data_IF_187960238817
#
_entry.id   IF_187960238817
#
_cell.length_a   1.000
_cell.length_b   1.000
_cell.length_c   1.000
_cell.angle_alpha   90.00
_cell.angle_beta   90.00
_cell.angle_gamma   90.00
#
_symmetry.space_group_name_H-M   'P 1'
#
loop_
_entity.id
_entity.type
_entity.pdbx_description
1 polymer ?
#
# COMPACT_ATOMS: atom_id res chain seq x y z
N UNK A 1 -53.99 22.71 51.75
CA UNK A 1 -54.63 22.64 50.29
C UNK A 1 -52.96 22.15 49.86
N UNK A 2 -53.68 20.99 49.00
CA UNK A 2 -52.10 20.85 48.04
C UNK A 2 -50.57 20.86 48.20
N UNK A 3 -49.69 19.14 48.34
CA UNK A 3 -49.12 18.62 48.57
C UNK A 3 -47.83 19.08 47.13
N UNK A 4 -46.99 19.80 47.22
CA UNK A 4 -45.87 19.70 46.10
C UNK A 4 -44.62 18.82 45.86
N UNK A 5 -44.74 17.99 45.84
CA UNK A 5 -43.31 17.07 46.13
C UNK A 5 -42.36 17.67 44.52
N UNK A 6 -41.49 18.05 44.71
CA UNK A 6 -40.29 18.50 43.61
C UNK A 6 -39.74 17.33 43.00
N UNK A 7 -40.46 16.99 42.13
CA UNK A 7 -39.49 16.20 41.25
C UNK A 7 -38.58 16.31 40.11
N UNK A 8 -37.37 16.37 40.93
CA UNK A 8 -35.96 16.56 39.91
C UNK A 8 -36.02 15.45 38.93
N UNK A 9 -36.67 16.38 37.41
CA UNK A 9 -36.30 15.89 36.60
C UNK A 9 -34.94 15.88 35.59
N UNK A 10 -34.10 14.84 35.97
CA UNK A 10 -32.74 15.43 35.29
C UNK A 10 -32.92 15.00 33.51
N UNK A 11 -33.25 16.28 32.92
CA UNK A 11 -33.09 16.19 31.12
C UNK A 11 -31.84 15.79 30.98
N UNK A 12 -31.53 14.30 30.67
CA UNK A 12 -30.08 14.52 29.88
C UNK A 12 -30.75 14.58 28.29
N UNK A 13 -30.39 15.59 28.21
CA UNK A 13 -30.02 16.57 26.52
C UNK A 13 -29.00 15.65 25.61
N UNK A 14 -29.66 14.64 25.51
CA UNK A 14 -28.76 13.80 23.58
C UNK A 14 -28.24 14.59 23.16
N UNK A 15 -27.52 15.54 23.39
CA UNK A 15 -26.87 16.35 22.42
C UNK A 15 -25.79 15.08 21.63
N UNK A 16 -26.72 14.86 20.57
CA UNK A 16 -26.17 14.15 19.10
C UNK A 16 -24.65 14.50 19.01
N UNK A 17 -24.01 13.19 19.34
CA UNK A 17 -22.54 13.42 19.31
C UNK A 17 -22.62 13.90 17.77
N UNK A 18 -22.13 14.91 17.15
CA UNK A 18 -21.54 15.38 15.88
C UNK A 18 -20.84 13.98 15.40
N UNK A 19 -21.28 13.27 14.17
CA UNK A 19 -20.92 12.14 13.40
C UNK A 19 -19.35 13.14 13.25
N UNK A 20 -17.99 12.84 14.20
CA UNK A 20 -16.76 13.24 13.29
C UNK A 20 -16.56 12.93 11.94
N UNK A 21 -16.75 14.00 10.99
CA UNK A 21 -16.58 13.73 10.12
C UNK A 21 -14.85 13.30 9.68
N UNK A 22 -14.19 11.92 9.48
CA UNK A 22 -12.99 11.64 9.59
C UNK A 22 -12.03 13.15 8.78
N UNK A 23 -11.16 13.60 9.50
CA UNK A 23 -10.34 14.21 9.15
C UNK A 23 -9.59 13.86 8.60
N UNK A 24 -9.15 14.48 6.97
CA UNK A 24 -8.56 14.22 5.87
C UNK A 24 -7.61 14.81 5.82
N UNK A 25 -6.32 13.84 6.73
CA UNK A 25 -4.97 14.48 6.56
C UNK A 25 -4.29 14.26 5.03
N UNK A 26 -4.89 15.20 4.07
CA UNK A 26 -3.99 15.00 3.01
C UNK A 26 -3.49 15.99 2.63
N UNK A 27 -2.84 16.33 2.18
CA UNK A 27 -1.39 17.68 1.79
C UNK A 27 -1.44 17.57 0.12
N UNK A 28 -1.27 19.06 0.15
CA UNK A 28 -1.51 19.49 -1.13
C UNK A 28 0.15 20.06 -1.68
N UNK A 29 0.44 19.79 -3.30
CA UNK A 29 1.74 20.69 -3.53
C UNK A 29 1.34 20.56 -5.23
N UNK A 30 1.92 21.77 -5.84
CA UNK A 30 2.01 22.17 -6.94
C UNK A 30 3.39 21.93 -7.83
N UNK A 31 3.40 20.81 -8.97
CA UNK A 31 4.64 20.73 -9.74
C UNK A 31 4.34 21.60 -11.63
N UNK A 32 5.25 22.32 -11.80
CA UNK A 32 5.17 22.42 -13.29
C UNK A 32 6.82 22.34 -13.90
N UNK A 33 6.49 21.53 -14.72
CA UNK A 33 7.82 20.35 -14.99
C UNK A 33 7.76 20.29 -16.42
N UNK A 34 7.43 21.04 -17.47
CA UNK A 34 6.89 20.88 -18.64
C UNK A 34 5.89 20.45 -19.25
N UNK A 35 5.64 19.65 -20.18
CA UNK A 35 4.47 18.96 -20.82
C UNK A 35 3.38 18.42 -19.75
N UNK A 36 2.58 18.98 -18.99
CA UNK A 36 1.92 18.02 -18.05
C UNK A 36 1.22 16.81 -17.81
N UNK A 37 1.37 15.94 -19.26
CA UNK A 37 0.42 15.00 -19.64
C UNK A 37 1.52 13.85 -19.03
N UNK A 38 2.85 14.16 -19.03
CA UNK A 38 4.06 13.11 -18.64
C UNK A 38 4.00 13.18 -17.11
N UNK A 39 3.76 14.68 -16.93
CA UNK A 39 3.84 15.41 -15.60
C UNK A 39 2.99 14.64 -14.67
N UNK A 40 1.75 14.71 -14.71
CA UNK A 40 0.60 13.83 -14.19
C UNK A 40 0.98 12.50 -14.16
N UNK A 41 0.91 11.57 -15.18
CA UNK A 41 1.14 10.43 -15.64
C UNK A 41 2.24 9.77 -14.67
N UNK A 42 3.52 10.38 -15.00
CA UNK A 42 4.53 10.17 -13.68
C UNK A 42 3.93 10.49 -11.83
N UNK A 43 3.79 11.31 -12.20
CA UNK A 43 2.88 11.60 -10.13
C UNK A 43 1.87 10.62 -9.87
N UNK A 44 1.58 10.46 -10.62
CA UNK A 44 -0.03 9.50 -10.50
C UNK A 44 0.76 8.09 -10.50
N UNK A 45 1.69 7.72 -10.62
CA UNK A 45 2.45 6.42 -10.18
C UNK A 45 2.86 6.11 -8.99
N UNK A 46 2.93 7.13 -8.27
CA UNK A 46 3.83 7.20 -6.63
C UNK A 46 2.47 6.85 -5.70
N UNK A 47 2.89 5.56 -5.45
CA UNK A 47 1.74 5.29 -3.88
C UNK A 47 1.41 6.05 -2.84
N UNK A 48 0.54 6.28 -2.20
CA UNK A 48 0.25 7.64 -1.82
C UNK A 48 0.03 9.29 -2.18
N UNK A 49 -0.12 9.25 -3.36
CA UNK A 49 -0.66 10.12 -4.36
C UNK A 49 -2.21 9.58 -4.80
N UNK A 50 -3.15 10.33 -4.02
CA UNK A 50 -4.62 10.03 -4.09
C UNK A 50 -5.26 10.71 -5.27
N UNK A 51 -4.73 11.99 -5.66
CA UNK A 51 -5.42 12.25 -6.85
C UNK A 51 -4.49 13.45 -7.76
N UNK A 52 -4.58 13.54 -8.53
CA UNK A 52 -4.16 14.77 -9.66
C UNK A 52 -5.11 15.53 -10.57
N UNK A 53 -4.36 16.57 -11.09
CA UNK A 53 -5.20 17.20 -12.02
C UNK A 53 -4.21 18.54 -12.34
N UNK A 54 -4.34 18.24 -13.84
CA UNK A 54 -3.56 19.46 -14.29
C UNK A 54 -4.14 21.02 -14.65
N UNK A 55 -3.52 21.94 -14.76
CA UNK A 55 -3.55 23.34 -15.32
C UNK A 55 -3.28 24.10 -15.50
N UNK A 56 -3.24 25.37 -15.23
CA UNK A 56 -2.39 26.69 -15.55
C UNK A 56 -1.99 27.81 -14.24
N UNK A 57 -0.56 27.16 -13.61
CA UNK A 57 -1.03 28.09 -12.30
C UNK A 57 -0.12 29.35 -12.45
N UNK A 58 -0.47 30.38 -11.43
CA UNK A 58 0.09 31.85 -11.95
C UNK A 58 0.10 32.15 -12.88
N UNK A 59 -1.23 32.35 -13.61
CA UNK A 59 -1.32 33.12 -14.17
C UNK A 59 -1.75 34.74 -13.67
N UNK A 60 -1.54 35.47 -14.73
CA UNK A 60 -2.22 37.15 -15.05
C UNK A 60 -3.15 37.08 -15.34
N UNK A 61 -3.73 36.21 -16.43
CA UNK A 61 -4.89 36.06 -17.26
C UNK A 61 -5.75 34.76 -16.15
N UNK A 62 -7.23 35.48 -15.87
CA UNK A 62 -8.25 34.63 -15.14
C UNK A 62 -8.58 33.78 -16.36
N UNK A 63 -8.38 32.31 -15.70
CA UNK A 63 -9.23 31.68 -16.51
C UNK A 63 -8.62 31.13 -18.16
N UNK A 64 -7.03 31.01 -18.37
CA UNK A 64 -7.01 30.99 -19.63
C UNK A 64 -6.85 29.55 -20.07
N UNK A 65 -7.56 29.60 -21.44
CA UNK A 65 -7.41 28.52 -22.33
C UNK A 65 -6.09 27.99 -22.93
N UNK A 66 -5.97 26.93 -23.33
CA UNK A 66 -4.91 26.74 -23.43
C UNK A 66 -4.23 26.87 -24.51
N UNK A 67 -5.06 27.70 -25.36
CA UNK A 67 -4.43 28.83 -26.72
C UNK A 67 -3.63 29.96 -26.30
N UNK A 68 -4.73 30.71 -24.97
CA UNK A 68 -3.73 31.62 -24.70
C UNK A 68 -2.93 31.29 -23.59
N UNK A 69 -2.42 30.34 -23.07
CA UNK A 69 -1.52 29.85 -22.37
C UNK A 69 -0.07 29.34 -23.35
N UNK A 70 -0.46 28.97 -24.44
CA UNK A 70 0.31 28.49 -25.28
C UNK A 70 1.07 29.74 -26.42
N UNK A 71 0.31 31.00 -26.14
CA UNK A 71 0.85 31.99 -26.51
C UNK A 71 1.68 33.08 -26.08
N UNK A 72 1.99 32.37 -24.62
CA UNK A 72 3.11 33.50 -23.68
C UNK A 72 2.23 33.97 -22.96
N UNK A 73 1.57 34.82 -23.59
CA UNK A 73 0.67 36.37 -22.73
C UNK A 73 0.51 35.76 -21.61
N UNK A 74 0.06 35.15 -21.22
CA UNK A 74 -0.63 34.42 -19.44
C UNK A 74 -0.32 34.47 -18.63
N UNK A 75 1.55 34.19 -19.38
CA UNK A 75 3.04 33.39 -18.11
C UNK A 75 2.55 32.72 -17.50
N UNK A 76 1.20 31.81 -17.46
CA UNK A 76 0.89 30.57 -16.40
C UNK A 76 1.63 29.66 -16.94
N UNK A 77 2.49 28.67 -15.92
CA UNK A 77 2.76 27.65 -15.82
C UNK A 77 1.81 26.57 -16.04
N UNK A 78 1.88 25.34 -17.14
CA UNK A 78 1.25 23.85 -17.06
C UNK A 78 2.02 23.38 -15.70
N UNK A 79 0.71 22.73 -15.23
CA UNK A 79 1.12 22.55 -13.71
C UNK A 79 0.20 21.56 -13.52
N UNK A 80 0.94 20.61 -12.67
CA UNK A 80 0.46 19.51 -11.95
C UNK A 80 -0.18 19.71 -10.36
N UNK A 81 -1.45 19.52 -10.05
CA UNK A 81 -1.88 20.08 -8.76
C UNK A 81 -1.60 18.15 -8.16
N UNK A 82 -1.14 17.85 -7.09
CA UNK A 82 -1.11 16.73 -6.42
C UNK A 82 -1.55 16.95 -5.23
N UNK A 83 -2.68 16.24 -4.44
CA UNK A 83 -2.91 15.73 -3.33
C UNK A 83 -2.96 14.12 -2.80
N UNK A 84 -2.08 14.32 -1.77
CA UNK A 84 -0.99 13.17 -1.25
C UNK A 84 -1.53 12.68 0.22
N UNK A 85 -1.29 11.25 0.39
CA UNK A 85 -1.58 11.07 2.00
C UNK A 85 -0.05 11.31 2.97
N UNK A 86 0.52 12.34 3.37
CA UNK A 86 1.36 12.28 4.15
C UNK A 86 2.10 10.88 5.11
N UNK A 87 1.29 10.41 5.12
CA UNK A 87 1.57 9.24 5.93
C UNK A 87 2.33 8.34 5.01
N UNK A 88 1.92 7.95 3.57
CA UNK A 88 2.29 6.97 2.71
C UNK A 88 3.43 8.04 2.00
N UNK A 89 3.41 8.63 1.38
CA UNK A 89 4.57 9.89 1.15
C UNK A 89 4.81 10.54 1.46
N UNK A 90 6.27 11.40 2.09
CA UNK A 90 6.44 12.40 2.21
C UNK A 90 6.85 13.86 1.56
N UNK A 91 7.06 14.90 1.14
CA UNK A 91 6.99 15.53 0.51
C UNK A 91 8.33 15.50 -0.36
N UNK A 92 9.75 14.98 0.70
CA UNK A 92 11.10 14.81 0.75
C UNK A 92 11.04 14.08 -0.94
N UNK A 93 10.49 12.79 -0.81
CA UNK A 93 10.10 11.87 -2.17
C UNK A 93 9.79 12.31 -3.04
N UNK A 94 8.77 12.80 -2.54
CA UNK A 94 7.79 13.57 -3.89
C UNK A 94 8.73 14.63 -4.96
N UNK A 95 9.30 15.19 -4.63
CA UNK A 95 10.41 16.51 -4.79
C UNK A 95 11.74 15.73 -5.23
N UNK A 96 11.79 14.68 -4.93
CA UNK A 96 13.42 13.99 -5.18
C UNK A 96 13.24 13.34 -6.28
N UNK A 97 11.44 12.41 -6.62
CA UNK A 97 11.27 11.70 -7.89
C UNK A 97 10.70 13.13 -9.07
N UNK A 98 10.03 14.32 -8.51
CA UNK A 98 9.99 15.25 -9.36
C UNK A 98 11.11 15.88 -10.29
N UNK A 99 12.37 15.97 -9.44
CA UNK A 99 13.67 16.27 -9.81
C UNK A 99 13.99 15.15 -10.94
N UNK A 100 13.90 14.00 -11.36
CA UNK A 100 14.34 12.76 -11.62
C UNK A 100 13.63 12.64 -13.37
N UNK A 101 12.43 13.60 -13.39
CA UNK A 101 11.34 13.72 -14.46
C UNK A 101 12.07 15.00 -15.38
N UNK A 102 12.63 16.01 -14.94
CA UNK A 102 13.22 17.26 -15.70
C UNK A 102 14.55 17.77 -15.56
N UNK A 103 14.74 18.25 -16.87
CA UNK A 103 15.71 19.32 -16.47
C UNK A 103 16.21 20.22 -15.55
N UNK A 104 16.50 20.33 -14.31
CA UNK A 104 16.62 21.41 -13.62
C UNK A 104 17.06 22.71 -13.84
N UNK A 105 18.51 22.91 -14.96
CA UNK A 105 19.04 23.75 -15.22
C UNK A 105 18.56 24.80 -16.91
N UNK A 106 17.56 24.09 -16.99
CA UNK A 106 16.62 24.22 -18.50
C UNK A 106 15.26 25.58 -18.23
N UNK A 107 15.89 26.36 -18.62
CA UNK A 107 15.33 27.97 -18.86
C UNK A 107 13.87 27.64 -19.73
N UNK A 108 12.35 27.94 -19.10
CA UNK A 108 11.66 27.94 -20.27
C UNK A 108 11.67 27.02 -21.32
N UNK A 109 11.84 25.42 -21.05
CA UNK A 109 12.08 24.45 -21.67
C UNK A 109 12.31 22.98 -20.94
N UNK A 110 11.05 21.80 -21.64
CA UNK A 110 11.52 20.58 -21.41
C UNK A 110 11.39 19.52 -22.07
N UNK A 111 12.35 19.02 -22.54
CA UNK A 111 12.43 18.15 -23.82
C UNK A 111 12.80 19.05 -25.53
N UNK A 112 11.19 18.68 -25.95
CA UNK A 112 11.27 19.01 -27.20
C UNK A 112 10.15 20.49 -27.13
N UNK A 113 9.88 20.47 -26.20
CA UNK A 113 8.76 21.64 -25.54
C UNK A 113 9.31 23.09 -24.95
N UNK A 114 8.66 23.98 -25.55
CA UNK A 114 10.09 25.24 -25.78
C UNK A 114 8.79 26.79 -25.14
N UNK A 115 8.67 27.28 -24.14
CA UNK A 115 8.11 28.38 -23.88
C UNK A 115 7.95 28.70 -22.62
N UNK A 116 7.56 29.91 -21.97
CA UNK A 116 7.13 29.95 -20.19
C UNK A 116 6.04 29.03 -20.18
N UNK A 117 5.33 28.42 -20.77
CA UNK A 117 4.45 27.76 -20.00
C UNK A 117 5.11 26.69 -19.64
N UNK A 118 6.04 26.08 -20.21
CA UNK A 118 6.88 24.32 -19.82
C UNK A 118 7.96 24.67 -19.35
N UNK A 119 7.86 26.17 -17.93
CA UNK A 119 8.85 26.18 -17.20
C UNK A 119 9.35 25.06 -16.00
N UNK A 120 10.41 25.35 -15.14
CA UNK A 120 10.02 24.46 -14.30
C UNK A 120 9.95 24.83 -13.20
N UNK A 121 9.01 24.46 -11.83
CA UNK A 121 8.70 25.33 -10.72
C UNK A 121 7.72 24.35 -9.41
N UNK A 122 8.16 25.14 -8.39
CA UNK A 122 7.26 24.34 -7.03
C UNK A 122 6.84 25.12 -6.86
N UNK A 123 5.52 24.98 -6.76
CA UNK A 123 4.30 26.20 -5.71
C UNK A 123 3.53 25.53 -4.97
N UNK A 124 3.81 25.75 -3.63
CA UNK A 124 3.67 25.77 -2.21
C UNK A 124 2.18 26.36 -2.05
N UNK A 125 1.55 26.02 -1.17
CA UNK A 125 0.48 26.66 -0.28
C UNK A 125 0.31 26.72 0.54
N UNK A 126 1.25 25.82 1.51
CA UNK A 126 0.85 25.97 2.80
C UNK A 126 2.83 26.59 2.95
N UNK A 127 2.74 27.32 3.81
CA UNK A 127 4.61 28.40 3.90
C UNK A 127 5.31 27.30 4.89
N UNK A 128 4.96 26.02 5.55
CA UNK A 128 5.55 24.98 6.42
C UNK A 128 6.13 24.21 5.49
N UNK A 129 5.58 24.47 4.04
CA UNK A 129 6.64 23.57 2.94
C UNK A 129 7.93 24.14 2.48
N UNK A 130 7.58 25.28 2.83
CA UNK A 130 8.96 25.88 1.85
C UNK A 130 10.86 25.80 2.78
N UNK A 131 10.79 25.48 4.10
CA UNK A 131 11.90 25.02 4.45
C UNK A 131 12.45 23.76 3.90
N UNK A 132 11.33 22.66 3.45
CA UNK A 132 11.66 21.30 2.93
C UNK A 132 11.99 21.40 1.23
N UNK A 133 11.21 22.60 0.54
CA UNK A 133 11.91 22.38 -0.97
C UNK A 133 12.90 23.39 -1.00
N UNK A 134 13.01 24.10 -0.02
CA UNK A 134 14.56 25.11 -0.36
C UNK A 134 15.55 24.20 0.29
N UNK A 135 15.78 23.09 1.04
CA UNK A 135 16.57 22.63 1.61
C UNK A 135 16.73 21.14 -0.09
N UNK A 136 15.55 20.87 -0.58
CA UNK A 136 15.85 19.93 -1.42
C UNK A 136 16.39 20.73 -2.96
N UNK A 137 16.15 21.92 -2.96
CA UNK A 137 16.78 22.67 -4.05
C UNK A 137 18.40 22.87 -3.90
N UNK A 138 18.45 23.32 -2.31
CA UNK A 138 19.98 23.50 -2.20
C UNK A 138 21.02 22.51 -2.28
N UNK A 139 20.03 21.10 -2.00
CA UNK A 139 20.97 19.70 -2.42
C UNK A 139 20.96 19.44 -4.02
N UNK A 140 19.84 19.60 -4.71
CA UNK A 140 20.02 19.28 -6.11
C UNK A 140 21.16 20.26 -6.83
N UNK A 141 21.29 21.55 -6.08
CA UNK A 141 22.22 22.18 -6.89
C UNK A 141 23.84 21.70 -6.81
N UNK A 142 23.92 21.47 -5.37
CA UNK A 142 25.08 20.76 -5.22
C UNK A 142 25.67 19.65 -6.31
N UNK A 143 24.59 19.14 -7.49
CA UNK A 143 24.96 18.44 -8.16
C UNK A 143 25.17 18.48 -9.70
N UNK A 144 25.17 20.19 -9.74
CA UNK A 144 24.94 20.98 -11.25
C UNK A 144 25.48 22.06 -10.93
N UNK A 145 26.92 22.12 -12.17
CA UNK A 145 27.64 23.35 -12.17
C UNK A 145 26.77 24.49 -12.51
N UNK A 146 25.64 24.06 -13.67
CA UNK A 146 24.71 25.68 -14.11
C UNK A 146 23.98 25.40 -13.42
N UNK A 147 23.28 26.59 -13.01
CA UNK A 147 22.63 27.37 -11.87
C UNK A 147 21.33 26.34 -11.92
N UNK A 148 20.29 26.57 -11.27
CA UNK A 148 19.12 25.23 -11.10
C UNK A 148 17.81 26.47 -11.67
N UNK A 149 17.57 26.58 -12.94
CA UNK A 149 16.57 27.17 -12.96
C UNK A 149 15.01 26.84 -12.40
N UNK A 150 14.62 25.97 -11.66
CA UNK A 150 13.54 25.62 -10.91
C UNK A 150 13.40 26.72 -10.07
N UNK A 151 11.87 27.68 -10.77
CA UNK A 151 11.47 28.41 -9.72
C UNK A 151 10.55 28.05 -8.57
N UNK A 152 10.92 28.21 -7.23
CA UNK A 152 9.77 27.99 -6.01
C UNK A 152 9.01 29.30 -5.56
N UNK A 153 8.05 29.23 -5.68
CA UNK A 153 6.69 30.23 -5.79
C UNK A 153 5.46 29.97 -4.73
N UNK A 154 4.84 30.78 -3.80
CA UNK A 154 3.72 30.51 -3.45
C UNK A 154 2.52 30.76 -4.53
N UNK A 155 1.86 29.61 -4.63
CA UNK A 155 0.28 29.67 -5.64
C UNK A 155 -0.13 30.76 -5.22
N UNK A 156 -0.39 31.46 -6.47
CA UNK A 156 -1.31 32.98 -6.43
C UNK A 156 -2.62 32.25 -7.39
N UNK A 157 -2.67 31.78 -8.48
CA UNK A 157 -3.47 30.85 -8.83
C UNK A 157 -3.42 29.56 -9.56
N UNK A 158 -4.89 28.84 -9.82
CA UNK A 158 -4.47 27.32 -10.22
C UNK A 158 -5.77 27.37 -10.84
N UNK A 159 -5.58 27.37 -12.41
CA UNK A 159 -7.47 26.96 -13.14
C UNK A 159 -6.73 25.62 -14.11
N UNK A 160 -7.98 24.61 -13.54
CA UNK A 160 -7.92 23.34 -14.06
C UNK A 160 -7.93 23.94 -15.50
N UNK A 161 -6.94 22.46 -16.41
CA UNK A 161 -6.99 23.00 -17.79
C UNK A 161 -8.33 21.90 -18.24
N UNK A 162 -8.78 21.66 -19.38
CA UNK A 162 -9.76 21.43 -20.34
C UNK A 162 -10.05 19.96 -20.14
N UNK A 163 -10.77 19.35 -19.92
CA UNK A 163 -10.77 17.96 -19.72
C UNK A 163 -10.27 16.40 -20.60
N UNK A 164 -9.93 17.14 -21.68
CA UNK A 164 -9.15 15.90 -22.70
C UNK A 164 -7.72 16.16 -22.19
N UNK A 165 -7.00 17.52 -21.17
CA UNK A 165 -6.29 17.52 -21.07
C UNK A 165 -5.97 16.52 -19.71
N UNK A 166 -6.67 16.26 -18.56
CA UNK A 166 -6.95 15.39 -17.90
C UNK A 166 -6.68 14.22 -18.24
N UNK A 167 -5.97 13.54 -17.10
CA UNK A 167 -5.78 11.90 -17.62
C UNK A 167 -5.15 11.78 -18.88
N UNK A 168 -4.44 12.75 -19.59
CA UNK A 168 -4.09 12.51 -20.87
C UNK A 168 -3.79 11.38 -21.84
N UNK A 169 -2.39 10.94 -20.83
CA UNK A 169 -2.09 9.39 -21.17
C UNK A 169 -2.68 7.90 -20.49
N UNK A 170 -3.19 8.20 -19.82
CA UNK A 170 -4.13 7.30 -19.45
C UNK A 170 -5.88 6.54 -20.94
N UNK A 171 -6.08 7.78 -20.94
CA UNK A 171 -6.95 8.09 -22.16
C UNK A 171 -5.81 7.96 -23.51
N UNK A 172 -4.90 7.87 -23.58
CA UNK A 172 -3.91 8.12 -24.93
C UNK A 172 -2.47 7.19 -24.58
N UNK A 173 -2.67 6.05 -24.61
CA UNK A 173 -1.39 5.14 -23.67
C UNK A 173 -0.32 5.47 -25.16
N UNK A 174 -0.30 5.29 -26.35
CA UNK A 174 0.78 6.18 -26.86
C UNK A 174 0.96 7.42 -27.47
N UNK A 175 0.68 8.40 -26.71
CA UNK A 175 0.47 9.60 -26.58
C UNK A 175 1.79 10.24 -26.28
N UNK A 176 1.75 11.59 -26.59
CA UNK A 176 3.10 12.68 -26.57
C UNK A 176 3.14 12.28 -24.86
N UNK A 177 4.92 12.09 -24.86
CA UNK A 177 5.72 12.32 -23.63
C UNK A 177 6.92 12.16 -23.55
N UNK A 178 7.27 13.64 -23.42
CA UNK A 178 9.07 13.65 -23.00
C UNK A 178 9.58 13.11 -21.88
N UNK A 179 8.87 12.66 -20.95
CA UNK A 179 9.64 11.60 -19.94
C UNK A 179 10.02 10.52 -20.17
N UNK A 180 11.21 9.74 -19.80
CA UNK A 180 11.24 8.43 -20.05
C UNK A 180 10.44 7.57 -19.49
N UNK A 181 9.87 6.35 -20.49
CA UNK A 181 9.09 5.16 -19.50
C UNK A 181 9.78 4.80 -18.53
N UNK A 182 10.61 4.57 -18.13
CA UNK A 182 11.56 3.80 -17.36
C UNK A 182 11.15 4.19 -16.11
N UNK A 183 11.31 5.76 -15.82
CA UNK A 183 10.58 6.41 -14.79
C UNK A 183 9.17 6.33 -14.01
N UNK A 184 8.36 5.75 -15.15
CA UNK A 184 7.43 5.24 -14.65
C UNK A 184 6.79 4.29 -13.63
N UNK A 185 8.27 3.28 -14.16
CA UNK A 185 8.49 2.23 -13.33
C UNK A 185 9.36 2.30 -12.15
N UNK A 186 9.81 3.60 -12.34
CA UNK A 186 10.73 3.58 -10.57
C UNK A 186 9.66 4.10 -9.69
N UNK A 187 9.08 5.12 -10.49
CA UNK A 187 7.94 5.74 -9.40
C UNK A 187 6.43 4.91 -8.90
N UNK A 188 6.50 4.08 -9.74
CA UNK A 188 5.78 2.67 -8.85
C UNK A 188 6.14 1.86 -7.82
N UNK A 189 7.76 1.92 -8.07
CA UNK A 189 8.55 1.40 -7.08
C UNK A 189 9.23 2.08 -5.94
N UNK A 190 8.93 3.82 -5.60
CA UNK A 190 10.02 4.05 -5.26
C UNK A 190 9.62 4.32 -3.55
N UNK A 191 8.57 3.95 -3.36
CA UNK A 191 7.72 3.72 -1.96
C UNK A 191 7.03 2.37 -1.63
N UNK A 192 7.55 1.53 -2.96
CA UNK A 192 6.73 -0.12 -2.47
C UNK A 192 6.59 0.02 -1.09
N UNK A 193 5.15 -0.64 -0.65
CA UNK A 193 4.97 -0.98 0.50
C UNK A 193 6.08 -1.88 1.16
N UNK A 194 6.31 -1.87 2.49
CA UNK A 194 7.70 -2.94 2.78
C UNK A 194 6.87 -3.95 3.13
N UNK A 195 7.02 -5.21 2.12
CA UNK A 195 6.60 -6.61 2.38
C UNK A 195 7.26 -7.05 3.61
N UNK A 196 6.70 -7.64 4.79
CA UNK A 196 7.01 -7.75 5.85
C UNK A 196 7.29 -9.11 5.70
N UNK A 197 8.77 -9.00 5.86
CA UNK A 197 9.36 -9.91 5.85
C UNK A 197 10.06 -11.11 6.75
N UNK A 198 9.49 -12.39 6.44
CA UNK A 198 9.29 -13.59 7.63
C UNK A 198 10.84 -14.19 7.56
N UNK A 199 10.92 -14.61 8.76
CA UNK A 199 12.75 -15.21 8.83
C UNK A 199 12.73 -16.39 9.70
N UNK A 200 12.65 -17.77 9.72
CA UNK A 200 13.04 -18.38 10.20
C UNK A 200 13.86 -18.51 11.81
N UNK A 201 13.53 -18.48 12.93
CA UNK A 201 14.53 -17.90 14.06
C UNK A 201 15.64 -19.26 14.20
N UNK A 202 16.75 -18.80 14.54
CA UNK A 202 17.72 -20.14 14.89
C UNK A 202 17.26 -21.04 16.10
N UNK A 203 17.42 -22.53 15.66
CA UNK A 203 17.02 -23.78 16.91
C UNK A 203 16.96 -23.23 18.60
N UNK A 204 18.15 -22.15 18.66
CA UNK A 204 17.92 -21.87 20.50
C UNK A 204 16.36 -21.34 20.97
N UNK A 205 16.11 -20.31 19.80
CA UNK A 205 15.49 -19.62 19.96
C UNK A 205 13.82 -20.01 19.80
N UNK A 206 13.92 -21.17 18.30
CA UNK A 206 12.13 -22.18 18.75
C UNK A 206 12.25 -23.00 19.35
N UNK A 207 13.44 -23.33 20.16
CA UNK A 207 13.69 -24.61 21.83
C UNK A 207 13.13 -23.23 22.74
N UNK A 208 13.09 -22.25 22.91
CA UNK A 208 12.62 -21.62 23.97
C UNK A 208 11.28 -21.28 23.79
N UNK A 209 10.99 -20.44 22.76
CA UNK A 209 9.84 -20.21 22.66
C UNK A 209 8.76 -21.21 21.98
N UNK A 210 8.82 -22.86 21.75
CA UNK A 210 7.64 -23.24 21.12
C UNK A 210 7.79 -24.12 22.38
N UNK A 211 6.50 -25.40 22.64
CA UNK A 211 5.89 -26.28 22.95
C UNK A 211 7.09 -27.67 22.80
N UNK A 212 7.27 -28.27 23.70
CA UNK A 212 7.42 -29.34 23.25
C UNK A 212 7.12 -30.16 22.04
N UNK A 213 5.53 -30.15 21.82
CA UNK A 213 4.83 -30.82 20.97
C UNK A 213 4.99 -30.13 19.42
N UNK A 214 4.92 -28.55 19.73
CA UNK A 214 4.93 -27.49 18.44
C UNK A 214 6.10 -27.70 17.63
N UNK A 215 7.68 -28.02 18.68
CA UNK A 215 8.67 -28.40 17.89
C UNK A 215 8.98 -29.23 17.13
N UNK A 216 8.15 -30.61 18.18
CA UNK A 216 8.35 -31.95 17.68
C UNK A 216 8.42 -31.95 16.33
N UNK A 217 6.54 -31.24 16.35
CA UNK A 217 5.70 -31.31 14.79
C UNK A 217 6.51 -30.53 13.77
N UNK A 218 6.95 -29.25 13.80
CA UNK A 218 7.68 -28.44 13.34
C UNK A 218 9.23 -28.37 12.91
N UNK A 219 10.06 -29.24 14.00
CA UNK A 219 10.99 -29.62 13.52
C UNK A 219 11.59 -31.35 13.41
N UNK A 220 10.95 -32.26 13.91
CA UNK A 220 11.21 -33.24 13.94
C UNK A 220 10.16 -33.94 12.91
N UNK A 221 9.05 -33.45 12.52
CA UNK A 221 8.22 -33.80 11.43
C UNK A 221 7.29 -35.07 12.23
N UNK A 222 6.68 -34.79 13.61
CA UNK A 222 5.77 -35.27 14.26
C UNK A 222 4.57 -34.96 14.17
N UNK A 223 3.29 -35.52 13.96
CA UNK A 223 2.04 -35.76 13.50
C UNK A 223 1.19 -35.71 15.39
N UNK A 224 0.61 -34.49 15.83
CA UNK A 224 -0.32 -34.36 17.32
C UNK A 224 -1.46 -34.78 16.90
N UNK A 225 -1.91 -35.75 17.91
CA UNK A 225 -2.99 -36.52 17.80
C UNK A 225 -4.13 -36.23 17.55
N UNK A 226 -4.91 -36.82 16.97
CA UNK A 226 -6.60 -36.32 16.18
C UNK A 226 -7.70 -36.07 16.97
N UNK A 227 -8.02 -34.73 17.16
CA UNK A 227 -8.83 -34.48 17.55
C UNK A 227 -8.91 -34.08 19.07
N UNK A 228 -7.40 -34.33 19.56
CA UNK A 228 -7.19 -33.53 20.75
C UNK A 228 -5.59 -32.51 20.64
N UNK A 229 -6.24 -31.42 19.72
CA UNK A 229 -5.50 -30.20 19.20
C UNK A 229 -6.26 -29.55 19.92
N UNK A 230 -5.86 -28.07 19.01
CA UNK A 230 -6.50 -26.70 19.27
C UNK A 230 -7.25 -26.01 18.54
N UNK A 231 -6.95 -26.46 16.93
CA UNK A 231 -7.63 -25.72 15.72
C UNK A 231 -8.38 -26.76 15.05
N UNK A 232 -8.29 -28.03 15.12
CA UNK A 232 -9.38 -28.88 14.73
C UNK A 232 -10.95 -28.29 14.23
N UNK A 233 -11.63 -27.86 15.72
CA UNK A 233 -13.14 -27.70 15.89
C UNK A 233 -13.08 -25.36 15.99
N UNK A 234 -11.76 -25.37 15.44
CA UNK A 234 -11.56 -23.89 15.44
C UNK A 234 -12.50 -23.36 13.99
N UNK A 235 -13.58 -22.31 13.67
CA UNK A 235 -14.23 -21.52 13.01
C UNK A 235 -14.38 -20.44 13.57
N UNK A 236 -13.63 -19.70 14.06
CA UNK A 236 -14.09 -18.24 14.06
C UNK A 236 -13.09 -17.80 12.43
N UNK A 237 -13.41 -16.57 12.52
CA UNK A 237 -13.24 -15.91 11.27
C UNK A 237 -11.24 -15.22 11.72
N UNK A 238 -10.88 -15.57 10.24
CA UNK A 238 -9.18 -15.12 10.86
C UNK A 238 -8.18 -15.72 10.06
N UNK A 239 -7.33 -15.96 10.80
CA UNK A 239 -5.96 -16.56 9.53
C UNK A 239 -5.43 -17.17 10.34
N UNK A 240 -4.68 -18.31 9.60
CA UNK A 240 -3.56 -18.99 10.57
C UNK A 240 -2.23 -18.59 10.11
N UNK A 241 -1.38 -18.20 11.13
CA UNK A 241 -0.06 -18.13 10.89
C UNK A 241 0.67 -19.06 11.00
N UNK A 242 2.40 -19.21 10.75
CA UNK A 242 3.23 -20.67 10.33
C UNK A 242 3.64 -19.91 12.12
N UNK A 243 3.56 -20.82 13.01
CA UNK A 243 4.02 -20.52 14.29
C UNK A 243 5.62 -20.19 14.60
N UNK A 244 6.29 -20.97 13.48
CA UNK A 244 7.29 -20.39 13.75
C UNK A 244 8.32 -19.63 13.32
N UNK A 245 7.60 -18.43 12.39
CA UNK A 245 8.20 -17.27 11.65
C UNK A 245 6.63 -16.15 12.33
N UNK A 246 5.84 -16.66 11.84
CA UNK A 246 4.52 -15.64 11.48
C UNK A 246 4.01 -15.23 10.43
N UNK A 247 4.50 -16.14 9.32
CA UNK A 247 4.17 -15.69 8.14
C UNK A 247 2.88 -16.60 7.73
N UNK A 248 1.82 -15.78 7.42
CA UNK A 248 0.38 -16.09 7.00
C UNK A 248 0.47 -17.16 6.35
N UNK A 249 -0.45 -18.62 6.39
CA UNK A 249 -0.15 -19.83 5.46
C UNK A 249 -1.61 -19.69 5.02
N UNK A 250 -3.17 -20.01 6.03
CA UNK A 250 -4.34 -20.06 5.74
C UNK A 250 -5.30 -19.19 6.31
N UNK A 251 -6.31 -19.02 5.60
CA UNK A 251 -7.68 -18.36 5.55
C UNK A 251 -8.39 -19.80 6.41
N UNK A 252 -9.25 -18.47 7.69
CA UNK A 252 -10.87 -19.51 7.82
C UNK A 252 -11.50 -19.91 6.56
N UNK A 253 -11.42 -18.70 6.01
CA UNK A 253 -12.59 -18.99 4.58
C UNK A 253 -12.72 -20.29 3.71
N UNK A 254 -11.22 -20.62 4.06
CA UNK A 254 -10.60 -21.78 3.45
C UNK A 254 -10.41 -23.25 4.06
N UNK A 255 -11.05 -23.01 5.25
CA UNK A 255 -11.20 -24.09 6.58
C UNK A 255 -12.47 -24.71 6.12
N UNK A 256 -12.71 -26.29 6.60
CA UNK A 256 -13.52 -27.31 6.08
C UNK A 256 -13.34 -28.09 7.39
N UNK A 257 -14.58 -28.64 7.63
CA UNK A 257 -14.75 -30.11 8.10
C UNK A 257 -14.77 -31.19 7.78
N UNK A 258 -13.49 -31.90 7.58
CA UNK A 258 -12.95 -33.11 6.97
C UNK A 258 -13.52 -34.37 8.03
N UNK A 259 -13.54 -34.04 9.24
CA UNK A 259 -13.71 -35.33 9.95
C UNK A 259 -12.26 -36.32 10.17
N UNK A 260 -11.09 -35.59 9.42
CA UNK A 260 -9.99 -36.91 10.03
C UNK A 260 -9.53 -36.22 11.39
N UNK A 261 -10.24 -35.28 12.33
CA UNK A 261 -9.23 -34.67 13.51
C UNK A 261 -8.05 -33.50 13.82
N UNK A 262 -7.63 -33.36 12.15
CA UNK A 262 -6.70 -32.16 12.34
C UNK A 262 -7.41 -30.85 11.29
N UNK A 263 -6.81 -29.83 11.46
CA UNK A 263 -7.84 -28.27 10.87
C UNK A 263 -7.35 -28.84 9.51
N UNK A 264 -8.11 -28.43 8.21
CA UNK A 264 -8.10 -29.20 7.31
C UNK A 264 -8.75 -27.96 6.20
N UNK A 265 -7.80 -27.45 5.44
CA UNK A 265 -7.81 -27.03 4.28
C UNK A 265 -7.69 -26.86 2.94
N UNK A 266 -8.44 -26.47 1.94
CA UNK A 266 -8.52 -26.22 0.38
C UNK A 266 -7.43 -25.80 0.03
N UNK A 267 -6.88 -24.59 0.30
CA UNK A 267 -5.87 -24.28 -0.89
C UNK A 267 -5.15 -23.60 0.98
N UNK A 268 -3.50 -22.98 0.55
CA UNK A 268 -2.94 -21.88 1.61
C UNK A 268 -3.46 -20.69 0.84
N UNK A 269 -3.25 -19.17 1.48
CA UNK A 269 -3.12 -18.30 1.01
C UNK A 269 -2.63 -17.90 0.00
N UNK A 270 -1.26 -18.55 -0.26
CA UNK A 270 -0.76 -18.34 -1.33
C UNK A 270 -0.14 -19.58 -1.63
N UNK A 271 0.22 -20.31 -3.25
CA UNK A 271 0.63 -21.06 -3.42
C UNK A 271 2.24 -21.14 -3.25
N UNK A 272 3.11 -19.90 -3.32
CA UNK A 272 4.59 -20.06 -3.50
C UNK A 272 4.63 -19.71 -2.37
N UNK A 273 4.16 -19.97 -0.87
CA UNK A 273 4.30 -19.81 0.55
C UNK A 273 4.76 -21.62 1.06
N UNK A 274 4.20 -22.23 0.05
CA UNK A 274 4.40 -23.83 0.39
C UNK A 274 5.42 -24.68 0.14
N UNK A 275 5.89 -25.82 0.31
CA UNK A 275 6.74 -26.57 0.04
C UNK A 275 5.86 -27.64 0.14
N UNK A 276 5.95 -28.54 -1.11
CA UNK A 276 5.95 -29.95 -1.21
C UNK A 276 6.90 -30.85 -1.10
N UNK A 277 6.96 -31.58 -0.66
CA UNK A 277 7.49 -32.98 -0.50
C UNK A 277 7.51 -34.30 -0.60
N UNK A 278 7.90 -35.03 -1.33
CA UNK A 278 7.47 -36.29 -1.38
C UNK A 278 7.89 -37.40 0.20
N UNK A 279 6.74 -37.64 0.69
CA UNK A 279 6.76 -38.65 1.89
C UNK A 279 6.48 -39.98 1.85
N UNK A 280 7.53 -40.88 1.72
CA UNK A 280 7.55 -42.42 2.22
C UNK A 280 7.87 -42.98 3.55
N UNK A 281 7.28 -42.22 4.54
CA UNK A 281 7.15 -42.62 5.82
C UNK A 281 6.06 -43.52 6.12
N UNK A 282 5.83 -44.90 6.96
CA UNK A 282 5.03 -45.53 7.50
C UNK A 282 4.45 -46.51 6.44
N UNK A 283 5.19 -46.75 5.20
CA UNK A 283 5.33 -47.58 4.39
C UNK A 283 3.87 -46.99 3.72
N UNK A 284 3.44 -45.80 3.68
CA UNK A 284 2.38 -44.87 2.34
C UNK A 284 3.14 -44.00 1.34
N UNK A 285 2.82 -43.50 0.30
CA UNK A 285 3.14 -42.19 -0.53
C UNK A 285 2.34 -41.15 -0.49
N UNK A 286 2.88 -39.78 0.69
CA UNK A 286 1.73 -38.97 0.50
C UNK A 286 2.65 -37.86 -0.06
N UNK A 287 2.16 -36.41 0.48
CA UNK A 287 2.53 -35.32 0.00
C UNK A 287 2.93 -34.59 1.11
N UNK A 288 4.12 -34.25 1.28
CA UNK A 288 4.74 -33.56 2.90
C UNK A 288 4.23 -32.55 2.79
N UNK A 289 3.35 -30.90 3.49
CA UNK A 289 3.12 -29.91 3.61
C UNK A 289 4.36 -29.34 4.33
N UNK A 290 5.70 -28.35 3.96
CA UNK A 290 6.05 -27.40 4.81
C UNK A 290 6.12 -25.79 4.87
N UNK A 291 6.25 -24.89 5.13
CA UNK A 291 6.16 -23.74 5.22
C UNK A 291 7.86 -23.47 4.22
N UNK A 292 7.69 -22.24 3.17
CA UNK A 292 8.44 -22.70 2.73
C UNK A 292 9.82 -21.51 3.38
N UNK A 293 9.37 -20.61 4.24
CA UNK A 293 10.38 -19.62 4.87
C UNK A 293 10.92 -20.40 5.83
N UNK A 294 10.08 -20.66 6.80
CA UNK A 294 10.23 -21.56 8.09
C UNK A 294 10.71 -23.03 7.96
N UNK A 295 11.10 -23.24 6.85
CA UNK A 295 10.90 -25.26 6.82
C UNK A 295 10.22 -25.99 8.05
N UNK A 296 9.48 -25.44 8.14
CA UNK A 296 8.23 -26.36 9.17
C UNK A 296 7.79 -27.02 8.66
N UNK A 297 7.77 -28.36 9.08
CA UNK A 297 6.65 -29.82 8.89
C UNK A 297 5.14 -29.11 9.37
N UNK A 298 4.73 -28.92 8.49
CA UNK A 298 2.94 -28.58 8.78
C UNK A 298 1.72 -29.71 8.73
N UNK A 299 2.28 -30.57 7.60
CA UNK A 299 1.39 -31.59 7.47
C UNK A 299 1.70 -32.55 6.28
N UNK A 300 0.59 -33.27 5.78
CA UNK A 300 0.19 -33.41 4.41
C UNK A 300 -0.78 -33.13 3.56
N UNK A 301 -0.93 -32.49 2.23
CA UNK A 301 -1.92 -32.63 1.59
C UNK A 301 -3.06 -34.04 0.54
N UNK A 302 -4.07 -33.86 0.40
CA UNK A 302 -4.58 -35.11 0.19
C UNK A 302 -5.44 -34.36 -0.93
N UNK A 303 -6.08 -35.60 -2.10
CA UNK A 303 -6.99 -35.02 -3.29
C UNK A 303 -8.37 -35.14 -2.98
N UNK A 304 -8.54 -35.88 -1.60
CA UNK A 304 -9.93 -35.87 -1.36
C UNK A 304 -10.43 -35.17 -0.71
N UNK A 305 -10.45 -33.84 -1.14
CA UNK A 305 -11.14 -32.64 -0.37
C UNK A 305 -12.03 -32.26 -1.25
N UNK A 306 -13.31 -31.30 -0.87
CA UNK A 306 -14.22 -30.72 -1.26
C UNK A 306 -13.83 -30.40 -3.23
N UNK A 307 -14.69 -30.84 -4.13
CA UNK A 307 -14.64 -30.58 -5.22
C UNK A 307 -14.35 -29.64 -6.10
N UNK A 308 -16.08 -28.98 -4.99
CA UNK A 308 -15.98 -27.20 -5.23
C UNK A 308 -15.10 -26.54 -5.04
N UNK A 309 -14.15 -26.60 -4.00
CA UNK A 309 -13.13 -25.99 -3.61
C UNK A 309 -11.60 -26.46 -4.19
N UNK A 310 -11.52 -27.47 -5.51
CA UNK A 310 -10.92 -27.84 -6.14
C UNK A 310 -9.84 -28.87 -5.43
N UNK A 311 -10.64 -29.55 -4.55
CA UNK A 311 -10.66 -31.38 -4.42
C UNK A 311 -9.36 -31.61 -3.73
N UNK A 312 -8.81 -30.70 -2.93
CA UNK A 312 -7.59 -30.61 -2.37
C UNK A 312 -8.15 -30.76 -0.92
N UNK A 313 -7.12 -31.40 0.19
CA UNK A 313 -7.59 -31.48 1.45
C UNK A 313 -5.98 -30.64 2.21
N UNK A 314 -5.64 -30.04 2.34
CA UNK A 314 -4.23 -29.48 3.36
C UNK A 314 -4.72 -29.64 4.76
N UNK A 315 -4.59 -31.15 5.75
CA UNK A 315 -4.67 -31.36 6.87
C UNK A 315 -3.33 -31.19 7.52
N UNK A 316 -3.70 -29.95 8.55
CA UNK A 316 -2.25 -29.50 9.25
C UNK A 316 -2.59 -29.94 10.53
N UNK A 317 -0.90 -29.92 11.23
CA UNK A 317 -0.77 -30.10 12.47
C UNK A 317 -1.60 -28.46 13.40
N UNK A 318 -2.54 -28.70 13.97
CA UNK A 318 -2.53 -27.27 14.82
C UNK A 318 -1.13 -26.69 15.65
N UNK A 319 -0.46 -27.73 16.22
CA UNK A 319 0.34 -27.29 16.53
C UNK A 319 2.14 -26.71 15.66
N UNK A 320 1.57 -26.49 14.54
CA UNK A 320 2.68 -26.06 13.48
C UNK A 320 1.84 -24.71 13.16
N UNK A 321 0.34 -24.15 13.42
CA UNK A 321 -0.02 -22.93 13.35
C UNK A 321 -0.38 -22.39 14.50
N UNK A 322 -0.45 -20.89 14.06
CA UNK A 322 -1.26 -19.91 15.30
C UNK A 322 -2.40 -19.11 14.84
N UNK A 323 -3.56 -19.18 15.45
CA UNK A 323 -4.54 -18.60 14.73
C UNK A 323 -4.64 -17.20 15.40
N UNK A 324 -4.42 -16.21 14.47
CA UNK A 324 -4.85 -15.05 14.52
C UNK A 324 -6.68 -14.35 14.00
N UNK A 325 -7.41 -13.81 15.38
CA UNK A 325 -8.88 -13.57 15.29
C UNK A 325 -8.60 -12.47 14.09
N UNK A 326 -10.10 -12.22 13.50
CA UNK A 326 -10.11 -10.71 12.49
C UNK A 326 -10.28 -9.52 13.48
N UNK A 327 -10.56 -9.95 14.51
CA UNK A 327 -10.91 -8.55 15.45
C UNK A 327 -8.96 -8.38 15.94
N UNK A 328 -8.17 -9.04 15.83
CA UNK A 328 -6.51 -8.62 16.53
C UNK A 328 -5.95 -8.74 15.03
N UNK A 329 -6.60 -8.83 13.82
CA UNK A 329 -5.19 -8.67 12.75
C UNK A 329 -4.50 -7.64 12.41
N UNK A 330 -5.58 -6.22 12.46
CA UNK A 330 -5.13 -5.07 12.32
C UNK A 330 -3.71 -4.86 13.45
N UNK A 331 -4.04 -5.37 14.37
CA UNK A 331 -3.74 -4.62 16.24
C UNK A 331 -1.78 -5.63 15.37
N UNK A 332 -2.13 -6.93 15.28
CA UNK A 332 -1.19 -7.92 15.24
C UNK A 332 0.02 -7.75 14.00
N UNK A 333 -0.50 -6.49 12.87
CA UNK A 333 0.31 -6.44 11.87
C UNK A 333 0.51 -7.58 10.58
N UNK A 334 -1.22 -7.77 10.48
CA UNK A 334 -1.55 -8.82 9.36
C UNK A 334 -3.12 -8.11 8.64
N UNK A 335 -3.46 -6.32 9.05
CA UNK A 335 -4.41 -5.86 8.39
C UNK A 335 -4.48 -6.02 6.63
N UNK A 336 -3.38 -6.28 6.25
CA UNK A 336 -3.19 -6.44 4.64
C UNK A 336 -4.00 -7.45 4.32
N UNK A 337 -4.18 -8.84 4.89
CA UNK A 337 -5.28 -9.56 4.47
C UNK A 337 -6.85 -9.82 5.23
N UNK A 338 -7.04 -8.73 5.59
CA UNK A 338 -8.07 -8.35 6.34
C UNK A 338 -9.44 -8.56 4.68
N UNK A 339 -9.05 -8.32 3.56
CA UNK A 339 -10.33 -8.41 3.02
C UNK A 339 -10.10 -9.84 2.02
N UNK A 340 -9.22 -10.70 2.78
CA UNK A 340 -9.36 -12.51 2.19
C UNK A 340 -10.60 -12.85 3.30
N UNK A 341 -10.87 -12.72 4.41
CA UNK A 341 -12.07 -12.59 5.88
C UNK A 341 -13.75 -12.44 5.23
N UNK A 342 -13.89 -13.19 4.65
CA UNK A 342 -15.44 -13.46 3.83
C UNK A 342 -16.49 -13.20 4.55
#
# INVERSE_FOLDING_TARGET
MKYFIIIVIVVISNTFLGVAKPMKNQAEIYFAGGCFWGTEHFLKQIRGVESTQVGYANSNVANPSYEQVCSGKTNAAETVKVVYDPKTVDLNLLLDLYFKTIDPTSLNRQGNDRGTQYRTGIYYINKEDLPVINQAIKLLSTQYKTPIAIEVKPLTNFYPAETYHQDYLDKNPGGYCHINPALFEMARKANAPKTKVYQKPDDSTLRKELSAEQYAVTQKNATEPAFHNEYWNEHRPGIYVDITTGEPLFVSTDKFDSGCGWPSFSQPIQKDIIAEKKDTSHGMIRTEVRSKTGDAHLGHVFTDGPKEKGGLRYCINSASLRFIPKEKMKEEGYGEYLPLIK
#
